data_IF_556881425734
#
_entry.id   IF_556881425734
#
_cell.length_a   1.000
_cell.length_b   1.000
_cell.length_c   1.000
_cell.angle_alpha   90.00
_cell.angle_beta   90.00
_cell.angle_gamma   90.00
#
_symmetry.space_group_name_H-M   'P 1'
#
loop_
_entity.id
_entity.type
_entity.pdbx_description
1 polymer ?
#
# COMPACT_ATOMS: atom_id res chain seq x y z
N UNK A 1 17.61 -100.39 -32.71
CA UNK A 1 16.11 -99.35 -32.45
C UNK A 1 16.46 -97.69 -32.06
N UNK A 2 16.50 -96.67 -33.02
CA UNK A 2 16.66 -94.95 -33.02
C UNK A 2 15.68 -94.54 -32.15
N UNK A 3 15.87 -93.31 -30.94
CA UNK A 3 14.88 -92.37 -30.87
C UNK A 3 15.38 -91.25 -30.36
N UNK A 4 16.22 -90.37 -31.14
CA UNK A 4 16.18 -89.18 -31.17
C UNK A 4 15.33 -87.93 -30.04
N UNK A 5 16.15 -87.96 -29.23
CA UNK A 5 15.74 -86.37 -27.75
C UNK A 5 16.03 -85.35 -28.59
N UNK A 6 14.61 -84.37 -28.83
CA UNK A 6 15.19 -83.46 -29.09
C UNK A 6 15.58 -82.31 -28.26
N UNK A 7 16.21 -81.21 -28.31
CA UNK A 7 16.79 -80.18 -27.04
C UNK A 7 15.76 -78.93 -27.01
N UNK A 8 15.30 -78.34 -26.22
CA UNK A 8 14.39 -77.29 -26.49
C UNK A 8 15.51 -76.19 -25.52
N UNK A 9 15.42 -75.26 -26.49
CA UNK A 9 16.41 -73.82 -25.94
C UNK A 9 15.20 -72.62 -25.32
N UNK A 10 15.20 -73.01 -24.82
CA UNK A 10 14.26 -71.65 -23.53
C UNK A 10 15.12 -70.09 -23.96
N UNK A 11 14.86 -69.56 -24.75
CA UNK A 11 15.19 -67.96 -24.72
C UNK A 11 14.28 -67.09 -23.95
N UNK A 12 15.50 -66.66 -23.00
CA UNK A 12 15.07 -65.89 -22.10
C UNK A 12 15.07 -64.15 -22.82
N UNK A 13 14.20 -63.55 -22.77
CA UNK A 13 13.61 -62.01 -23.42
C UNK A 13 13.93 -61.21 -21.86
N UNK A 14 15.15 -60.53 -22.24
CA UNK A 14 15.99 -59.44 -20.61
C UNK A 14 14.69 -58.13 -21.61
N UNK A 15 13.42 -57.78 -20.41
CA UNK A 15 12.98 -56.82 -20.82
C UNK A 15 13.52 -55.34 -20.06
N UNK A 16 14.37 -54.99 -20.52
CA UNK A 16 14.97 -53.59 -19.92
C UNK A 16 13.78 -52.50 -20.18
N UNK A 17 13.50 -52.48 -19.23
CA UNK A 17 12.37 -51.30 -18.69
C UNK A 17 13.16 -49.77 -18.42
N UNK A 18 13.36 -48.98 -19.32
CA UNK A 18 13.85 -47.89 -19.67
C UNK A 18 12.84 -46.42 -18.61
N UNK A 19 13.64 -46.38 -17.59
CA UNK A 19 13.41 -44.96 -16.49
C UNK A 19 13.31 -44.07 -17.47
N UNK A 20 12.20 -43.24 -18.33
CA UNK A 20 12.23 -41.95 -18.46
C UNK A 20 12.33 -41.22 -17.52
N UNK A 21 13.09 -40.35 -16.62
CA UNK A 21 13.34 -39.00 -15.78
C UNK A 21 12.72 -38.08 -16.69
N UNK A 22 11.31 -37.84 -16.71
CA UNK A 22 10.68 -36.57 -17.11
C UNK A 22 11.23 -35.50 -16.57
N UNK A 23 12.71 -34.90 -16.86
CA UNK A 23 12.87 -33.78 -16.26
C UNK A 23 11.35 -32.97 -16.74
N UNK A 24 10.66 -32.36 -15.96
CA UNK A 24 9.78 -31.39 -15.46
C UNK A 24 10.62 -30.10 -15.81
N UNK A 25 10.17 -29.08 -16.57
CA UNK A 25 10.77 -27.83 -16.61
C UNK A 25 9.72 -27.38 -16.02
N UNK A 26 10.37 -27.03 -14.24
CA UNK A 26 9.44 -25.82 -13.59
C UNK A 26 9.31 -24.64 -14.71
N UNK A 27 7.77 -24.31 -14.87
CA UNK A 27 7.45 -22.93 -15.49
C UNK A 27 7.78 -22.45 -14.60
N UNK A 28 8.69 -21.58 -15.33
CA UNK A 28 9.24 -19.91 -14.60
C UNK A 28 8.02 -19.22 -13.55
N UNK A 29 8.11 -19.21 -12.37
CA UNK A 29 6.60 -18.44 -11.58
C UNK A 29 7.10 -17.04 -11.96
N UNK A 30 5.77 -16.77 -12.43
CA UNK A 30 5.34 -15.25 -13.16
C UNK A 30 5.56 -14.63 -11.63
N UNK A 31 6.70 -13.62 -11.87
CA UNK A 31 6.60 -12.16 -10.80
C UNK A 31 5.51 -11.31 -10.70
N UNK A 32 5.73 -11.94 -9.05
CA UNK A 32 4.70 -10.82 -8.19
C UNK A 32 4.82 -9.57 -8.41
N UNK A 33 3.56 -8.87 -8.90
CA UNK A 33 3.64 -7.54 -9.16
C UNK A 33 3.30 -6.67 -7.94
N UNK A 34 3.89 -5.76 -7.25
CA UNK A 34 3.37 -5.33 -5.96
C UNK A 34 3.60 -3.65 -5.99
N UNK A 35 2.53 -3.04 -5.79
CA UNK A 35 2.58 -1.19 -5.67
C UNK A 35 3.25 -0.78 -4.56
N UNK A 36 3.79 -0.01 -4.29
CA UNK A 36 4.39 0.43 -3.41
C UNK A 36 3.26 2.00 -2.81
N UNK A 37 2.99 2.23 -2.15
CA UNK A 37 2.68 4.14 -2.18
C UNK A 37 3.75 4.32 -0.59
N UNK A 38 4.72 5.00 -0.59
CA UNK A 38 5.06 5.48 0.20
C UNK A 38 4.48 7.37 0.46
N UNK A 39 4.92 7.03 2.45
CA UNK A 39 4.40 8.35 2.51
C UNK A 39 5.30 9.02 3.48
N UNK A 40 5.78 9.94 4.00
CA UNK A 40 6.85 10.67 5.71
C UNK A 40 6.42 10.58 6.88
N UNK A 41 5.18 10.56 7.17
CA UNK A 41 4.85 11.00 8.11
C UNK A 41 5.19 9.75 9.42
N UNK A 42 4.47 8.54 9.01
CA UNK A 42 4.49 7.13 9.81
C UNK A 42 5.62 6.52 9.44
N UNK A 43 6.92 6.85 9.12
CA UNK A 43 8.35 6.49 8.25
C UNK A 43 9.08 6.66 10.11
N UNK A 44 9.70 5.59 10.49
CA UNK A 44 10.28 5.21 11.70
C UNK A 44 11.42 6.24 12.15
N UNK A 45 11.73 7.18 13.18
CA UNK A 45 12.48 7.88 12.94
C UNK A 45 12.24 8.88 12.68
N UNK A 46 11.16 9.51 12.29
CA UNK A 46 10.22 10.56 11.69
C UNK A 46 9.53 11.30 13.02
N UNK A 47 10.10 11.91 13.73
CA UNK A 47 9.67 12.17 15.02
C UNK A 47 9.20 13.44 15.22
N UNK A 48 9.49 14.52 14.09
CA UNK A 48 8.62 15.73 14.40
C UNK A 48 8.40 16.64 13.20
N UNK A 49 7.60 17.84 13.16
CA UNK A 49 6.97 18.19 12.16
C UNK A 49 7.92 18.83 10.99
N UNK A 50 8.82 19.15 11.31
CA UNK A 50 10.11 20.07 10.81
C UNK A 50 10.83 18.86 9.85
N UNK A 51 10.53 17.45 9.95
CA UNK A 51 11.22 16.64 9.71
C UNK A 51 10.23 16.02 8.39
N UNK A 52 9.19 16.06 8.09
CA UNK A 52 8.13 16.21 6.99
C UNK A 52 8.31 17.17 6.10
N UNK A 53 8.81 18.15 6.42
CA UNK A 53 8.70 19.84 5.32
C UNK A 53 9.79 19.91 4.33
N UNK A 54 9.72 20.37 3.16
CA UNK A 54 10.89 20.82 2.75
C UNK A 54 11.97 21.65 3.21
N UNK A 55 13.26 21.71 3.13
CA UNK A 55 13.82 23.24 3.86
C UNK A 55 13.74 22.92 5.62
N UNK A 56 12.75 21.98 6.28
CA UNK A 56 12.86 21.69 7.28
C UNK A 56 13.81 21.02 8.22
N UNK A 57 14.19 21.14 9.33
CA UNK A 57 15.20 20.31 10.46
C UNK A 57 15.43 19.22 10.73
N UNK A 58 16.53 18.58 9.52
CA UNK A 58 16.44 16.99 9.60
C UNK A 58 15.56 16.28 8.04
N UNK A 59 14.94 17.21 7.65
CA UNK A 59 14.28 16.63 6.52
C UNK A 59 15.48 16.07 5.22
N UNK A 60 16.36 15.96 5.39
CA UNK A 60 17.28 15.30 4.47
C UNK A 60 17.50 13.87 5.41
N UNK A 61 17.42 13.65 6.50
CA UNK A 61 17.58 12.33 7.42
C UNK A 61 15.90 12.01 7.14
N UNK A 62 15.13 12.72 7.64
CA UNK A 62 13.85 11.71 7.26
C UNK A 62 13.57 10.84 5.33
N UNK A 63 13.93 11.79 4.50
CA UNK A 63 14.23 11.25 3.62
C UNK A 63 15.09 9.52 2.47
N UNK A 64 16.28 9.78 3.92
CA UNK A 64 16.83 8.64 4.16
C UNK A 64 16.48 7.40 4.76
N UNK A 65 16.32 7.66 5.85
CA UNK A 65 14.73 7.16 6.19
C UNK A 65 13.56 6.58 5.43
N UNK A 66 12.99 7.34 5.18
CA UNK A 66 11.94 6.53 3.83
C UNK A 66 12.69 5.63 2.76
N UNK A 67 14.16 5.96 2.57
CA UNK A 67 14.45 5.17 1.26
C UNK A 67 14.61 3.81 1.72
N UNK A 68 15.49 4.16 2.92
CA UNK A 68 15.89 2.86 3.88
C UNK A 68 14.49 1.84 4.00
N UNK A 69 13.70 2.23 4.70
CA UNK A 69 12.56 1.56 4.74
C UNK A 69 11.62 0.79 3.49
N UNK A 70 11.89 1.87 2.56
CA UNK A 70 11.41 1.16 1.06
C UNK A 70 12.19 0.01 0.66
N UNK A 71 13.64 0.28 0.76
CA UNK A 71 14.66 -0.75 0.07
C UNK A 71 14.59 -2.08 1.41
N UNK A 72 14.05 -1.71 2.47
CA UNK A 72 14.24 -3.34 3.74
C UNK A 72 12.75 -4.07 3.29
N UNK A 73 11.74 -3.08 2.62
CA UNK A 73 10.73 -4.22 1.80
C UNK A 73 10.71 -4.04 1.22
N UNK A 74 11.77 -4.01 0.10
CA UNK A 74 11.88 -4.45 -1.58
C UNK A 74 12.86 -5.94 -1.23
N UNK A 75 14.18 -5.37 -0.61
CA UNK A 75 15.04 -6.58 -0.02
C UNK A 75 14.22 -7.84 0.86
N UNK A 76 13.02 -7.63 1.26
CA UNK A 76 12.30 -8.71 1.61
C UNK A 76 11.19 -9.81 0.71
N UNK A 77 10.48 -8.69 0.02
CA UNK A 77 10.05 -9.05 -1.22
C UNK A 77 10.54 -10.08 -2.09
N UNK A 78 11.71 -9.64 -2.59
CA UNK A 78 12.87 -10.23 -3.33
C UNK A 78 13.21 -11.90 -2.75
N UNK A 79 13.44 -11.69 -1.43
CA UNK A 79 14.26 -12.74 -0.95
C UNK A 79 13.39 -13.82 -0.81
N UNK A 80 11.44 -13.51 -1.27
CA UNK A 80 10.39 -14.76 -1.42
C UNK A 80 10.30 -14.96 -2.86
N UNK A 81 10.91 -14.66 -3.97
CA UNK A 81 10.45 -15.17 -5.28
C UNK A 81 10.74 -13.97 -6.02
N UNK A 82 10.39 -13.57 -7.14
CA UNK A 82 10.34 -13.12 -8.50
C UNK A 82 9.19 -12.23 -8.19
N UNK A 83 9.71 -10.77 -8.16
CA UNK A 83 8.71 -9.71 -8.04
C UNK A 83 9.09 -8.65 -8.57
N UNK A 84 8.24 -7.75 -9.32
CA UNK A 84 8.10 -6.55 -10.12
C UNK A 84 7.44 -5.14 -8.92
N UNK A 85 8.14 -4.18 -8.56
CA UNK A 85 7.77 -3.24 -7.73
C UNK A 85 7.63 -2.27 -8.82
N UNK A 86 6.42 -1.33 -8.49
CA UNK A 86 6.20 0.41 -8.48
C UNK A 86 6.14 0.79 -7.78
N UNK A 87 7.35 1.60 -7.39
CA UNK A 87 6.84 2.34 -6.32
C UNK A 87 6.88 3.92 -6.56
N UNK A 88 5.43 4.15 -5.49
CA UNK A 88 4.92 5.46 -6.07
C UNK A 88 5.47 6.31 -4.93
N UNK A 89 5.86 7.79 -5.34
CA UNK A 89 6.00 8.95 -3.52
C UNK A 89 4.35 9.44 -3.47
N UNK A 90 4.59 9.33 -2.41
CA UNK A 90 2.90 9.96 -1.89
C UNK A 90 3.13 11.40 -0.86
N UNK A 91 3.99 11.12 -0.39
CA UNK A 91 4.72 12.78 0.55
C UNK A 91 4.15 14.24 0.00
N UNK A 92 3.69 14.95 0.15
CA UNK A 92 4.05 16.74 -0.05
C UNK A 92 3.72 16.84 -1.53
N UNK A 93 5.14 17.15 -1.83
CA UNK A 93 5.15 17.43 -3.27
C UNK A 93 5.84 16.16 -4.36
N UNK A 94 5.64 15.01 -3.62
CA UNK A 94 6.05 13.71 -3.74
C UNK A 94 7.68 13.35 -4.87
N UNK A 95 8.50 14.25 -4.19
CA UNK A 95 10.08 13.85 -4.50
C UNK A 95 11.05 14.00 -3.13
N UNK A 96 10.74 12.91 -2.18
CA UNK A 96 11.45 12.74 -0.89
C UNK A 96 11.85 11.26 -1.70
N UNK A 97 11.82 9.95 -1.70
CA UNK A 97 12.50 9.20 -2.37
C UNK A 97 13.90 9.87 -2.83
N UNK A 98 14.89 9.03 -2.23
CA UNK A 98 16.41 9.42 -2.93
C UNK A 98 16.49 8.22 -3.97
N UNK A 99 16.09 8.38 -5.54
CA UNK A 99 16.09 7.75 -6.83
C UNK A 99 17.72 7.16 -6.68
N UNK A 100 18.84 7.77 -6.64
CA UNK A 100 20.08 7.13 -6.41
C UNK A 100 20.34 5.97 -4.94
N UNK A 101 19.61 5.96 -4.33
CA UNK A 101 20.26 5.12 -3.09
C UNK A 101 18.85 3.64 -3.26
N UNK A 102 17.26 4.32 -4.09
CA UNK A 102 16.87 2.79 -4.26
C UNK A 102 17.10 1.73 -4.85
N UNK A 103 16.61 0.44 -4.51
CA UNK A 103 16.99 -0.25 -5.72
C UNK A 103 16.59 -0.48 -6.70
N UNK A 104 17.90 -0.85 -7.82
CA UNK A 104 17.61 -0.30 -9.25
C UNK A 104 16.58 -1.16 -9.87
N UNK A 105 16.06 -2.58 -9.12
CA UNK A 105 14.98 -3.00 -9.83
C UNK A 105 13.67 -2.38 -9.89
N UNK A 106 13.54 -1.53 -8.74
CA UNK A 106 11.90 -0.47 -8.56
C UNK A 106 11.91 0.52 -9.75
N UNK A 107 10.93 0.47 -9.79
CA UNK A 107 10.09 1.51 -11.17
C UNK A 107 9.46 2.78 -9.95
N UNK A 108 10.04 3.80 -10.00
CA UNK A 108 9.84 5.01 -9.48
C UNK A 108 8.81 5.67 -9.75
N UNK A 109 7.93 6.66 -9.18
CA UNK A 109 7.12 7.13 -10.01
C UNK A 109 7.36 8.53 -8.99
N UNK A 110 7.74 9.68 -9.48
CA UNK A 110 8.02 10.94 -8.87
C UNK A 110 6.93 12.22 -9.12
N UNK A 111 7.48 13.33 -8.35
CA UNK A 111 6.75 14.62 -8.90
C UNK A 111 5.68 14.52 -8.38
N UNK A 112 4.94 15.94 -8.87
CA UNK A 112 3.45 16.35 -8.19
C UNK A 112 3.35 17.46 -9.72
N UNK A 113 2.12 17.44 -10.20
CA UNK A 113 0.60 16.89 -9.78
C UNK A 113 0.39 15.15 -10.68
N UNK A 114 -0.05 14.21 -10.03
CA UNK A 114 -0.12 13.45 -10.22
C UNK A 114 -1.47 13.29 -10.45
N UNK A 115 -2.64 12.93 -11.00
CA UNK A 115 -4.37 12.73 -11.11
C UNK A 115 -4.43 12.29 -10.00
N UNK A 116 -3.76 11.02 -9.31
CA UNK A 116 -4.39 9.61 -9.01
C UNK A 116 -3.17 9.70 -7.47
N UNK A 117 -2.60 10.82 -7.22
CA UNK A 117 -1.77 10.80 -6.04
C UNK A 117 -0.83 9.98 -5.62
N UNK A 118 -1.22 9.61 -4.43
CA UNK A 118 -0.67 8.20 -3.65
C UNK A 118 -1.02 7.35 -4.21
N UNK A 119 -2.03 6.81 -5.02
CA UNK A 119 -1.95 5.97 -5.75
C UNK A 119 -1.69 6.08 -7.97
N UNK A 120 -1.09 6.82 -7.93
CA UNK A 120 -0.91 7.14 -9.29
C UNK A 120 0.20 6.10 -9.18
N UNK A 121 0.05 5.30 -10.98
CA UNK A 121 0.32 3.94 -11.18
C UNK A 121 -0.19 2.73 -10.89
N UNK A 122 -1.00 2.63 -10.17
CA UNK A 122 -1.91 1.74 -9.50
C UNK A 122 -3.08 1.35 -10.60
N UNK A 123 -3.29 -0.01 -10.72
CA UNK A 123 -4.51 -0.58 -11.45
C UNK A 123 -4.31 -1.69 -11.45
N UNK A 124 -5.50 -2.66 -12.21
CA UNK A 124 -5.79 -4.13 -12.03
C UNK A 124 -4.93 -5.20 -11.87
N UNK A 125 -3.63 -4.66 -12.61
CA UNK A 125 -2.54 -5.59 -13.05
C UNK A 125 -1.27 -5.77 -12.08
N UNK A 126 -1.60 -5.27 -11.02
CA UNK A 126 -1.01 -5.77 -9.53
C UNK A 126 -1.31 -6.77 -8.73
N UNK A 127 -0.85 -7.12 -8.15
CA UNK A 127 -1.35 -8.81 -7.48
C UNK A 127 -1.84 -8.07 -5.75
N UNK A 128 -0.77 -7.11 -5.60
CA UNK A 128 -0.97 -6.52 -3.96
C UNK A 128 0.02 -4.99 -4.06
N UNK A 129 -0.92 -4.19 -2.90
CA UNK A 129 -0.45 -3.37 -2.73
C UNK A 129 0.60 -2.95 -1.35
N UNK A 130 1.47 -2.26 -0.99
CA UNK A 130 1.81 -1.63 0.62
C UNK A 130 2.08 -0.44 0.35
N UNK A 131 1.62 -0.57 1.96
CA UNK A 131 1.46 1.39 2.42
C UNK A 131 2.57 1.31 3.05
N UNK A 132 3.48 2.30 2.56
CA UNK A 132 4.44 2.37 3.80
C UNK A 132 4.73 4.00 4.07
N UNK A 133 5.30 4.14 5.82
CA UNK A 133 4.88 5.26 6.65
C UNK A 133 3.81 6.43 6.62
N UNK A 134 2.62 5.64 6.20
CA UNK A 134 1.14 6.25 6.36
C UNK A 134 0.87 6.56 7.93
N UNK A 135 -0.30 7.60 7.90
CA UNK A 135 -0.22 7.95 9.75
C UNK A 135 -1.64 7.84 9.66
N UNK A 136 -2.66 8.60 11.15
CA UNK A 136 -3.52 8.29 11.49
C UNK A 136 -4.59 9.36 10.23
N UNK A 137 -5.75 9.29 10.15
CA UNK A 137 -6.42 9.82 9.81
C UNK A 137 -7.36 11.35 10.74
N UNK A 138 -7.27 12.12 9.87
CA UNK A 138 -7.92 13.36 10.54
C UNK A 138 -8.81 13.24 11.83
N UNK A 139 -8.28 14.00 12.95
CA UNK A 139 -9.33 13.91 13.47
C UNK A 139 -9.00 12.72 14.64
N UNK A 140 -8.06 11.76 14.36
CA UNK A 140 -7.73 10.52 15.65
C UNK A 140 -6.45 11.18 16.64
N UNK A 141 -7.40 11.28 18.02
CA UNK A 141 -6.22 11.93 19.20
C UNK A 141 -4.64 11.96 19.36
N UNK A 142 -4.83 9.81 18.70
CA UNK A 142 -3.31 8.50 18.99
C UNK A 142 -2.54 8.97 18.00
N UNK A 143 -2.91 9.42 16.99
CA UNK A 143 -2.12 9.81 15.71
C UNK A 143 -1.03 10.89 16.12
N UNK A 144 -0.20 10.33 14.82
CA UNK A 144 1.14 11.49 15.05
C UNK A 144 0.80 11.96 13.99
N UNK A 145 1.09 13.09 13.48
CA UNK A 145 0.77 14.04 12.36
C UNK A 145 -0.80 13.83 11.73
N UNK A 146 -1.21 13.33 12.51
CA UNK A 146 -2.54 12.82 11.83
C UNK A 146 -3.42 13.85 10.87
N UNK A 147 -3.77 13.83 9.68
CA UNK A 147 -4.57 14.35 8.75
C UNK A 147 -5.13 13.53 7.40
N UNK A 148 -6.12 14.11 6.55
CA UNK A 148 -6.45 13.20 5.78
C UNK A 148 -6.17 14.29 4.15
N UNK A 149 -5.15 13.94 3.78
CA UNK A 149 -5.02 14.98 2.60
C UNK A 149 -4.37 16.31 2.51
N UNK A 150 -5.04 17.23 3.62
CA UNK A 150 -4.65 18.53 3.78
C UNK A 150 -4.97 18.90 5.20
N UNK A 151 -4.50 19.40 5.87
CA UNK A 151 -4.74 20.25 7.54
C UNK A 151 -6.32 20.88 7.34
N UNK A 152 -6.56 21.29 6.11
CA UNK A 152 -8.17 22.11 6.23
C UNK A 152 -8.91 20.57 6.24
N UNK A 153 -8.73 19.20 5.91
CA UNK A 153 -10.03 18.19 6.06
C UNK A 153 -9.55 18.35 7.63
N UNK A 154 -11.30 18.16 8.20
CA UNK A 154 -11.62 17.45 9.41
C UNK A 154 -12.28 15.65 9.55
N UNK A 155 -12.59 15.71 8.62
CA UNK A 155 -12.96 14.14 8.42
C UNK A 155 -13.54 13.79 7.06
N UNK A 156 -13.44 12.18 6.18
CA UNK A 156 -13.76 11.77 5.14
C UNK A 156 -14.35 10.60 5.48
N UNK A 157 -15.67 10.16 4.50
CA UNK A 157 -16.38 9.20 4.77
C UNK A 157 -16.56 8.61 3.66
N UNK A 158 -16.51 7.76 3.26
CA UNK A 158 -16.67 6.66 2.01
C UNK A 158 -17.76 5.82 2.77
N UNK A 159 -19.35 5.77 1.90
CA UNK A 159 -20.57 5.20 2.68
C UNK A 159 -20.56 5.62 4.12
N UNK A 160 -20.87 4.24 5.02
CA UNK A 160 -20.55 4.68 6.43
C UNK A 160 -19.40 4.31 7.27
N UNK A 161 -18.16 4.09 6.25
CA UNK A 161 -16.59 4.29 6.96
C UNK A 161 -15.73 5.37 6.86
N UNK A 162 -15.48 6.17 8.32
CA UNK A 162 -14.49 6.92 8.32
C UNK A 162 -12.92 6.41 8.17
N UNK A 163 -12.35 7.34 7.13
CA UNK A 163 -11.56 6.92 6.17
C UNK A 163 -10.43 8.14 6.92
N UNK A 164 -8.79 7.83 6.93
CA UNK A 164 -7.61 8.63 6.42
C UNK A 164 -7.47 8.14 5.03
N UNK A 165 -6.35 8.46 4.87
CA UNK A 165 -5.47 8.79 3.49
C UNK A 165 -4.90 6.80 2.80
N UNK A 166 -5.38 6.21 3.96
CA UNK A 166 -4.70 4.69 3.72
C UNK A 166 -5.96 3.91 3.25
N UNK A 167 -7.18 4.41 4.02
CA UNK A 167 -8.54 3.80 3.68
C UNK A 167 -8.93 4.09 2.20
N UNK A 168 -9.07 5.33 2.15
CA UNK A 168 -9.13 6.31 0.59
C UNK A 168 -8.20 5.36 -0.66
N UNK A 169 -7.57 5.29 0.03
CA UNK A 169 -6.20 5.04 -1.68
C UNK A 169 -6.39 2.90 -1.81
N UNK A 170 -7.20 2.42 0.08
CA UNK A 170 -7.54 0.93 -0.24
C UNK A 170 -8.57 1.17 -0.57
N UNK A 171 -10.03 1.78 -1.02
CA UNK A 171 -10.86 2.09 -1.38
C UNK A 171 -10.58 2.02 -2.62
N UNK A 172 -9.80 2.67 -3.46
CA UNK A 172 -9.13 2.71 -4.57
C UNK A 172 -8.77 1.07 -5.17
N UNK A 173 -7.66 0.66 -4.68
CA UNK A 173 -7.12 -0.46 -4.83
C UNK A 173 -8.05 -1.84 -4.87
N UNK A 174 -9.14 -1.43 -3.88
CA UNK A 174 -10.45 -2.48 -3.88
C UNK A 174 -11.20 -2.74 -4.98
N UNK A 175 -11.25 -0.99 -5.73
CA UNK A 175 -12.06 -1.56 -6.83
C UNK A 175 -11.39 -1.92 -7.90
N UNK A 176 -10.00 -1.82 -8.33
CA UNK A 176 -9.39 -3.14 -9.11
C UNK A 176 -8.97 -4.18 -8.87
N UNK A 177 -9.61 -4.92 -7.69
CA UNK A 177 -9.04 -6.03 -7.23
C UNK A 177 -7.89 -6.02 -6.60
N UNK A 178 -7.54 -5.12 -6.08
CA UNK A 178 -5.46 -5.10 -5.39
C UNK A 178 -6.11 -5.27 -3.81
N UNK A 179 -5.65 -6.08 -3.02
CA UNK A 179 -5.67 -5.99 -2.09
C UNK A 179 -4.36 -5.42 -1.29
N UNK A 180 -4.60 -4.64 -0.12
CA UNK A 180 -3.41 -3.83 0.82
C UNK A 180 -3.07 -5.31 1.39
N UNK A 181 -1.91 -5.68 1.47
CA UNK A 181 -1.07 -6.44 2.01
C UNK A 181 -0.06 -6.49 3.12
N UNK A 182 0.34 -5.01 3.30
CA UNK A 182 0.78 -4.61 4.59
C UNK A 182 0.83 -3.30 4.36
N UNK A 183 0.55 -2.53 6.09
CA UNK A 183 0.33 -1.37 6.15
C UNK A 183 1.29 -0.74 7.30
N UNK A 184 2.32 0.34 7.10
CA UNK A 184 3.76 0.48 8.05
C UNK A 184 3.42 1.89 8.41
N UNK A 185 2.84 2.31 9.35
CA UNK A 185 3.08 3.58 9.89
C UNK A 185 2.99 3.96 11.66
N UNK A 186 2.76 4.97 12.02
CA UNK A 186 2.29 5.29 13.27
C UNK A 186 1.61 4.02 13.96
N UNK A 187 1.10 4.25 15.37
CA UNK A 187 0.16 2.99 16.00
C UNK A 187 -0.83 3.22 15.64
N UNK A 188 -1.64 4.53 15.59
CA UNK A 188 -3.06 4.56 14.95
C UNK A 188 -3.55 4.56 13.90
N UNK A 189 -2.48 4.46 12.71
CA UNK A 189 -2.49 3.97 11.39
C UNK A 189 -2.61 2.68 11.25
N UNK A 190 -1.36 2.01 12.17
CA UNK A 190 -1.44 0.42 11.65
C UNK A 190 -3.21 -0.03 12.44
N UNK A 191 -3.96 0.60 13.52
CA UNK A 191 -5.12 -0.17 13.88
C UNK A 191 -6.31 0.21 13.09
N UNK A 192 -6.05 1.18 12.82
CA UNK A 192 -7.28 1.83 11.03
C UNK A 192 -7.56 0.92 10.55
N UNK A 193 -5.89 0.71 9.58
CA UNK A 193 -5.77 -0.26 8.47
C UNK A 193 -6.26 -1.54 8.85
N UNK A 194 -5.37 -2.23 9.88
CA UNK A 194 -5.83 -3.18 10.48
C UNK A 194 -7.21 -3.76 10.87
N UNK A 195 -7.98 -3.22 11.19
CA UNK A 195 -9.29 -3.18 11.65
C UNK A 195 -9.82 -2.98 10.18
N UNK A 196 -9.81 -2.52 8.68
CA UNK A 196 -10.58 -2.12 7.44
C UNK A 196 -10.27 -3.05 6.44
N UNK A 197 -9.22 -2.93 5.88
CA UNK A 197 -8.67 -3.35 4.72
C UNK A 197 -7.14 -4.17 4.76
N UNK A 198 -6.45 -3.95 5.98
CA UNK A 198 -5.10 -4.51 5.80
C UNK A 198 -5.19 -5.68 5.95
N UNK A 199 -4.26 -6.52 5.76
CA UNK A 199 -3.77 -8.12 5.56
C UNK A 199 -2.60 -7.90 7.16
N UNK A 200 -1.91 -7.29 6.82
CA UNK A 200 -0.51 -7.28 8.18
C UNK A 200 -0.25 -5.80 7.90
N UNK A 201 0.01 -5.32 9.45
CA UNK A 201 -0.04 -3.65 9.72
C UNK A 201 1.40 -4.19 10.84
N UNK A 202 2.56 -2.80 10.52
CA UNK A 202 3.52 -2.70 11.51
C UNK A 202 3.61 -1.49 11.94
N UNK A 203 3.75 -1.47 13.18
CA UNK A 203 3.81 0.05 14.01
C UNK A 203 5.64 0.13 14.11
N UNK A 204 5.73 1.51 13.82
CA UNK A 204 6.94 2.08 13.28
C UNK A 204 7.35 3.27 14.68
N UNK A 205 6.00 3.96 14.99
CA UNK A 205 6.02 4.65 16.03
C UNK A 205 4.77 4.44 16.72
N UNK A 206 4.72 5.55 17.97
CA UNK A 206 3.53 6.11 18.93
C UNK A 206 3.64 7.25 19.23
N UNK A 207 2.70 7.94 18.94
CA UNK A 207 1.96 9.20 19.26
C UNK A 207 2.22 9.75 20.49
N UNK A 208 3.29 10.57 20.89
CA UNK A 208 3.05 11.11 22.82
C UNK A 208 1.99 12.19 22.65
N UNK A 209 2.26 13.00 21.61
CA UNK A 209 0.85 14.08 21.16
C UNK A 209 0.82 14.07 19.91
N UNK A 210 0.16 14.64 18.96
CA UNK A 210 -0.41 15.56 17.43
C UNK A 210 1.40 15.52 16.93
N UNK A 211 2.24 16.05 17.34
CA UNK A 211 3.55 16.76 17.31
C UNK A 211 4.67 16.00 17.52
N UNK A 212 4.81 14.78 18.81
CA UNK A 212 5.97 14.02 19.12
C UNK A 212 5.49 13.15 19.05
N UNK A 213 6.18 12.24 19.04
CA UNK A 213 6.38 10.41 18.72
C UNK A 213 7.17 9.97 19.33
N UNK A 214 6.86 9.27 20.42
CA UNK A 214 7.73 7.94 20.73
C UNK A 214 8.48 6.90 20.05
N UNK A 215 9.59 7.17 19.22
CA UNK A 215 10.12 6.42 18.11
C UNK A 215 10.82 4.85 18.29
N UNK A 216 10.41 3.98 17.80
CA UNK A 216 11.55 2.96 17.44
C UNK A 216 12.57 3.28 16.63
N UNK A 217 13.47 2.67 16.65
CA UNK A 217 14.97 2.26 16.18
C UNK A 217 15.00 2.26 14.60
N UNK A 218 15.27 2.65 13.72
CA UNK A 218 15.16 2.10 12.64
C UNK A 218 15.67 0.84 12.22
N UNK A 219 16.35 0.22 12.66
CA UNK A 219 17.08 -1.17 12.52
C UNK A 219 15.74 -2.35 12.87
N UNK A 220 15.26 -1.68 14.11
CA UNK A 220 14.15 -2.64 14.50
C UNK A 220 12.88 -2.41 13.91
N UNK A 221 12.43 -0.75 13.32
CA UNK A 221 11.69 -1.18 12.09
C UNK A 221 12.00 -1.80 10.94
N UNK A 222 13.47 -1.96 10.47
CA UNK A 222 13.72 -2.91 9.39
C UNK A 222 13.40 -4.33 9.73
N UNK A 223 13.42 -4.46 11.12
CA UNK A 223 13.40 -5.98 11.51
C UNK A 223 12.00 -6.40 11.36
N UNK A 224 10.97 -5.51 11.53
CA UNK A 224 9.58 -5.45 11.66
C UNK A 224 8.60 -6.09 10.60
N UNK A 225 9.31 -5.04 9.79
CA UNK A 225 9.14 -4.43 7.96
C UNK A 225 9.46 -6.02 7.38
N UNK A 226 10.18 -6.39 7.65
CA UNK A 226 10.51 -7.30 7.12
C UNK A 226 9.55 -9.17 7.63
N UNK A 227 9.23 -9.06 8.89
CA UNK A 227 8.41 -10.18 9.71
C UNK A 227 7.05 -9.44 8.96
N UNK A 228 6.55 -8.82 8.60
CA UNK A 228 4.94 -7.88 8.20
C UNK A 228 5.26 -8.25 6.65
N UNK A 229 6.29 -7.79 5.97
CA UNK A 229 6.11 -8.57 4.48
C UNK A 229 6.01 -10.62 4.41
N UNK A 230 6.34 -11.19 5.38
CA UNK A 230 6.23 -12.66 5.60
C UNK A 230 4.83 -12.90 6.15
N UNK A 231 4.35 -12.02 6.88
CA UNK A 231 3.07 -12.60 7.47
C UNK A 231 2.01 -11.78 6.04
N UNK A 232 2.11 -10.83 5.53
CA UNK A 232 1.76 -10.22 4.29
C UNK A 232 1.33 -11.30 3.41
N UNK A 233 2.92 -11.67 2.77
CA UNK A 233 2.75 -12.77 1.68
C UNK A 233 2.47 -14.27 2.40
N UNK A 234 2.25 -14.59 3.33
CA UNK A 234 1.43 -15.63 4.06
C UNK A 234 0.16 -15.44 3.95
N UNK A 235 -0.83 -14.35 4.30
CA UNK A 235 -1.83 -14.13 3.68
C UNK A 235 -2.24 -14.27 2.54
N UNK A 236 -1.57 -13.34 1.46
CA UNK A 236 -2.16 -13.50 0.17
C UNK A 236 -2.12 -14.82 -0.54
N UNK A 237 -1.33 -15.59 -0.75
CA UNK A 237 -1.00 -17.11 -0.88
C UNK A 237 -2.03 -18.17 -0.36
N UNK A 238 -2.51 -18.05 1.06
CA UNK A 238 -3.76 -18.34 1.84
C UNK A 238 -4.97 -17.84 0.95
N UNK A 239 -4.84 -16.91 0.59
CA UNK A 239 -6.15 -16.20 -0.32
C UNK A 239 -7.17 -14.99 0.99
N UNK A 240 -5.99 -15.38 2.11
CA UNK A 240 -6.92 -14.12 3.18
C UNK A 240 -6.89 -12.78 2.67
N UNK A 241 -5.97 -12.28 2.56
CA UNK A 241 -5.79 -10.70 1.82
C UNK A 241 -6.91 -10.39 1.09
N UNK A 242 -7.62 -9.68 1.37
CA UNK A 242 -8.89 -9.28 0.00
C UNK A 242 -8.76 -7.88 -0.28
N UNK A 243 -9.55 -7.59 -1.18
CA UNK A 243 -9.75 -6.15 -1.85
C UNK A 243 -10.44 -5.75 -1.01
N UNK A 244 -10.44 -4.40 -0.20
CA UNK A 244 -11.41 -3.94 0.46
C UNK A 244 -12.39 -2.94 -0.83
N UNK A 245 -13.01 -3.95 -0.88
CA UNK A 245 -14.64 -3.06 -1.65
C UNK A 245 -15.72 -2.26 -1.28
N UNK A 246 -14.96 -1.07 -0.90
CA UNK A 246 -16.56 -0.51 -0.45
C UNK A 246 -18.02 0.37 -1.31
N UNK A 247 -18.15 -0.59 -2.13
CA UNK A 247 -19.38 -0.79 -3.03
C UNK A 247 -19.35 0.29 -3.98
N UNK A 248 -20.18 0.35 -4.69
CA UNK A 248 -20.90 1.66 -5.68
C UNK A 248 -22.54 1.73 -5.65
N UNK A 249 -22.84 2.61 -5.48
CA UNK A 249 -22.35 4.00 -5.81
C UNK A 249 -21.75 4.35 -4.29
N UNK A 250 -20.41 5.16 -4.63
CA UNK A 250 -19.33 5.40 -3.43
C UNK A 250 -20.05 7.15 -2.85
N UNK A 251 -21.22 7.48 -1.39
CA UNK A 251 -21.08 8.35 -0.73
C UNK A 251 -20.01 8.91 -0.02
N UNK A 252 -19.80 10.33 -1.05
CA UNK A 252 -18.53 10.95 0.27
C UNK A 252 -19.44 12.15 0.74
N UNK A 253 -18.49 12.06 2.20
CA UNK A 253 -18.78 13.23 3.29
C UNK A 253 -17.40 13.85 3.60
N UNK A 254 -16.85 14.75 3.40
CA UNK A 254 -16.30 15.35 3.38
C UNK A 254 -16.18 16.62 4.32
N UNK A 255 -15.53 16.98 5.72
CA UNK A 255 -15.72 17.67 6.67
C UNK A 255 -14.45 18.67 6.77
N UNK A 256 -14.79 20.26 6.70
CA UNK A 256 -13.31 21.06 6.25
C UNK A 256 -13.49 21.67 7.63
N UNK A 257 -12.34 22.49 7.81
CA UNK A 257 -11.97 23.30 8.77
C UNK A 257 -12.84 24.53 8.45
N UNK A 258 -13.19 25.19 6.93
CA UNK A 258 -13.89 26.17 7.41
C UNK A 258 -15.29 26.58 6.25
N UNK A 259 -15.90 27.05 7.04
CA UNK A 259 -16.98 27.33 6.49
C UNK A 259 -17.37 27.70 4.72
N UNK A 260 -16.76 28.91 4.12
CA UNK A 260 -15.95 29.10 2.80
C UNK A 260 -15.69 27.76 2.15
N UNK A 261 -15.13 27.13 2.49
CA UNK A 261 -14.34 25.55 1.75
C UNK A 261 -15.99 24.76 1.44
N UNK A 262 -17.19 24.60 2.21
CA UNK A 262 -18.06 24.26 1.68
C UNK A 262 -18.92 25.25 0.65
N UNK A 263 -18.58 26.40 0.86
CA UNK A 263 -19.43 26.99 0.00
C UNK A 263 -18.68 27.37 -1.38
N UNK A 264 -17.29 26.78 -1.60
CA UNK A 264 -16.80 27.06 -2.56
C UNK A 264 -16.89 25.50 -3.65
N UNK A 265 -17.00 24.54 -2.55
CA UNK A 265 -17.24 22.87 -3.51
C UNK A 265 -18.82 23.31 -3.91
N UNK A 266 -19.39 24.13 -3.36
CA UNK A 266 -20.82 24.35 -3.97
C UNK A 266 -20.93 24.57 -5.64
N UNK A 267 -20.08 24.82 -6.48
CA UNK A 267 -19.84 25.08 -7.96
C UNK A 267 -19.44 23.69 -8.24
N UNK A 268 -19.19 22.53 -7.56
CA UNK A 268 -19.33 20.98 -8.33
C UNK A 268 -21.18 20.60 -8.52
N UNK A 269 -20.96 21.14 -9.57
CA UNK A 269 -22.27 20.37 -10.09
C UNK A 269 -22.38 18.81 -9.46
N UNK A 270 -23.86 18.46 -8.09
CA UNK A 270 -24.03 17.44 -7.63
C UNK A 270 -23.44 17.69 -6.14
N UNK A 271 -22.77 18.27 -5.71
CA UNK A 271 -22.15 19.35 -4.40
C UNK A 271 -23.49 19.11 -3.54
N UNK A 272 -23.75 18.73 -2.30
CA UNK A 272 -24.56 19.22 -1.56
C UNK A 272 -23.68 19.47 -0.10
N UNK A 273 -24.43 20.75 0.35
CA UNK A 273 -24.03 21.40 1.61
C UNK A 273 -25.27 20.46 2.57
N UNK A 274 -24.52 19.57 3.84
CA UNK A 274 -24.93 18.78 4.45
C UNK A 274 -24.98 19.71 5.80
N UNK A 275 -24.16 20.62 6.32
CA UNK A 275 -23.97 21.73 7.10
C UNK A 275 -22.79 22.88 6.68
N UNK A 276 -22.53 23.64 8.00
CA UNK A 276 -21.53 25.04 7.89
C UNK A 276 -20.14 24.34 7.34
N UNK A 277 -20.16 23.09 7.88
CA UNK A 277 -18.45 22.57 7.50
C UNK A 277 -18.47 20.97 6.64
N UNK A 278 -19.76 21.30 6.06
CA UNK A 278 -19.69 19.76 5.78
C UNK A 278 -20.27 19.34 4.23
N UNK A 279 -19.49 19.37 3.11
CA UNK A 279 -19.77 18.81 1.71
C UNK A 279 -20.62 17.14 1.68
N UNK A 280 -21.26 16.83 0.59
CA UNK A 280 -21.45 15.57 0.06
C UNK A 280 -22.00 15.45 -1.28
N UNK A 281 -21.56 14.45 -1.57
CA UNK A 281 -21.76 13.92 -2.82
C UNK A 281 -21.65 12.59 -2.97
N UNK A 282 -22.63 11.92 -4.19
CA UNK A 282 -22.61 10.61 -4.70
C UNK A 282 -21.64 10.48 -5.91
N UNK A 283 -21.14 9.18 -5.74
CA UNK A 283 -19.89 9.32 -6.71
C UNK A 283 -20.55 7.92 -7.29
N UNK A 284 -20.21 7.62 -8.66
CA UNK A 284 -20.62 6.47 -9.40
C UNK A 284 -20.16 5.07 -8.73
N UNK A 285 -18.52 5.32 -8.71
CA UNK A 285 -17.60 4.31 -8.19
C UNK A 285 -16.64 4.92 -7.25
N UNK A 286 -15.51 3.83 -7.07
CA UNK A 286 -14.13 4.60 -6.11
C UNK A 286 -13.56 5.23 -6.85
N UNK A 287 -13.11 5.22 -8.12
CA UNK A 287 -12.33 5.80 -9.23
C UNK A 287 -12.92 7.08 -9.03
N UNK A 288 -14.12 7.69 -9.43
CA UNK A 288 -14.65 8.66 -9.18
C UNK A 288 -14.57 9.78 -7.88
N UNK A 289 -15.23 8.92 -6.81
CA UNK A 289 -14.84 9.06 -5.88
C UNK A 289 -13.44 9.47 -5.10
N UNK A 290 -12.68 8.75 -5.63
CA UNK A 290 -11.28 9.12 -5.37
C UNK A 290 -10.35 10.62 -6.24
N UNK A 291 -11.09 10.82 -7.17
CA UNK A 291 -10.29 12.18 -8.01
C UNK A 291 -11.00 13.07 -7.36
N UNK A 292 -12.48 13.04 -7.32
CA UNK A 292 -13.02 14.20 -6.51
C UNK A 292 -12.70 14.69 -5.24
N UNK A 293 -12.76 13.67 -4.29
CA UNK A 293 -12.07 13.72 -2.98
C UNK A 293 -10.25 14.76 -3.21
N UNK A 294 -9.78 13.98 -4.46
CA UNK A 294 -8.42 15.05 -4.46
C UNK A 294 -8.71 16.04 -4.62
N UNK A 295 -9.21 16.13 -5.61
CA UNK A 295 -9.80 17.67 -6.26
C UNK A 295 -10.18 18.41 -4.99
N UNK A 296 -11.19 18.20 -4.38
CA UNK A 296 -11.57 18.99 -3.18
C UNK A 296 -10.41 19.70 -1.86
N UNK A 297 -9.64 18.23 -1.64
CA UNK A 297 -8.64 18.90 -0.76
C UNK A 297 -7.73 19.59 -1.32
N UNK A 298 -7.12 19.38 -2.48
CA UNK A 298 -5.92 19.91 -3.07
C UNK A 298 -5.86 21.35 -3.76
N UNK A 299 -7.43 21.87 -4.10
CA UNK A 299 -7.46 23.09 -4.72
C UNK A 299 -8.34 23.77 -3.27
N UNK A 300 -9.07 23.77 -2.46
CA UNK A 300 -9.66 24.18 -1.46
C UNK A 300 -8.80 24.65 -0.57
N UNK A 301 -7.92 23.98 0.09
CA UNK A 301 -6.94 24.14 1.15
C UNK A 301 -6.19 24.74 0.37
N UNK A 302 -5.58 26.48 0.98
CA UNK A 302 -4.71 27.29 1.11
C UNK A 302 -4.27 27.78 1.85
#
# INVERSE_FOLDING_TARGET
MSRRGAASLLGVAAVVAGLAVGCGSAAAQEPLRVFISVDMEGIGGVGSPAMTSTGGKDYATARRLMTDEVNAVVAALKARGPVEIVLNDSHGDHQNVLHTDLDPSVTYIQGSIKPLGMVQGLDASFDAAVFLGYHAMAGDPDGFLAHTGSGSVKGLWLNDHEVGEGGMNAAFAGMHGVPVILVAGDSAAAAEAGAQYAAATVTTKTAETPSAARLVHPEEVHRRLRAGVDEALGALRAGSARPWDVGAPVRIRMRFASPTHVDVLQAIPGMSKVDGYTVAYTAEDADQAYRLIRLMYRFVSS
#
